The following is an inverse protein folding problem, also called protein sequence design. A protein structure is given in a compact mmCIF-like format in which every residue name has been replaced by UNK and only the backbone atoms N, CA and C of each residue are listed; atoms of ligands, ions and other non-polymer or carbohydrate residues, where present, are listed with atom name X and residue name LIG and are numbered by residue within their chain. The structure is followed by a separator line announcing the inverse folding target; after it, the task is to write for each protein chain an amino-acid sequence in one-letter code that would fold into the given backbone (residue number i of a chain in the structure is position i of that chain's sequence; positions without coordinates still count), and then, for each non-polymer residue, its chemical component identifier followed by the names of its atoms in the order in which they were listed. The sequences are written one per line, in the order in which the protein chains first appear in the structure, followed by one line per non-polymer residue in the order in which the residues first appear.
data_IF_012962997195
#
_entry.id   IF_012962997195
#
_cell.length_a   1.000
_cell.length_b   1.000
_cell.length_c   1.000
_cell.angle_alpha   90.00
_cell.angle_beta   90.00
_cell.angle_gamma   90.00
#
_symmetry.space_group_name_H-M   'P 1'
#
loop_
_entity.id
_entity.type
_entity.pdbx_description
1 polymer ?
#
# COMPACT_ATOMS: atom_id res chain seq x y z
N UNK A 1 2.59 0.80 -76.76
CA UNK A 1 3.95 2.02 -75.75
C UNK A 1 3.67 0.65 -74.43
N UNK A 2 4.45 0.71 -73.81
CA UNK A 2 4.28 0.45 -72.78
C UNK A 2 4.87 1.03 -71.54
N UNK A 3 3.89 0.96 -70.30
CA UNK A 3 4.08 1.90 -69.51
C UNK A 3 4.57 0.62 -68.15
N UNK A 4 5.77 1.25 -67.30
CA UNK A 4 5.78 0.62 -66.42
C UNK A 4 5.98 1.10 -65.13
N UNK A 5 5.32 0.61 -64.09
CA UNK A 5 5.47 1.66 -62.77
C UNK A 5 4.94 0.35 -61.42
N UNK A 6 6.03 -0.04 -61.07
CA UNK A 6 5.94 0.09 -59.54
C UNK A 6 5.21 -0.19 -58.20
N UNK A 7 5.73 -2.01 -57.64
CA UNK A 7 5.47 -2.34 -56.66
C UNK A 7 5.14 -1.85 -55.27
N UNK A 8 4.19 -2.66 -55.02
CA UNK A 8 3.99 -1.50 -53.29
C UNK A 8 5.32 -2.08 -52.15
N UNK A 9 5.39 -0.80 -51.83
CA UNK A 9 6.56 -0.73 -50.94
C UNK A 9 6.35 -1.61 -49.81
N UNK A 10 6.93 -2.51 -49.38
CA UNK A 10 7.09 -2.98 -47.67
C UNK A 10 7.40 -2.48 -46.27
N UNK A 11 6.16 -1.81 -46.01
CA UNK A 11 6.10 -1.02 -44.59
C UNK A 11 6.63 -1.69 -43.74
N UNK A 12 7.80 -1.83 -43.29
CA UNK A 12 8.31 -2.88 -42.33
C UNK A 12 8.01 -1.69 -40.99
N UNK A 13 7.09 -2.06 -40.05
CA UNK A 13 7.18 -1.12 -39.15
C UNK A 13 8.20 -1.97 -38.11
N UNK A 14 8.89 -1.07 -38.07
CA UNK A 14 10.11 -0.63 -37.00
C UNK A 14 9.93 -0.93 -35.24
N UNK A 15 9.49 -2.16 -34.64
CA UNK A 15 9.92 -1.95 -33.49
C UNK A 15 10.40 -1.63 -32.43
N UNK A 16 9.30 -0.34 -31.25
CA UNK A 16 10.27 -0.25 -30.15
C UNK A 16 11.66 -0.31 -29.75
N UNK A 17 12.64 -0.48 -30.01
CA UNK A 17 13.64 -1.49 -29.12
C UNK A 17 13.67 -0.96 -28.40
N UNK A 18 13.53 -1.78 -27.04
CA UNK A 18 14.19 -2.26 -25.81
C UNK A 18 14.75 -0.97 -25.23
N UNK A 19 14.03 -0.22 -25.00
CA UNK A 19 14.48 0.88 -23.87
C UNK A 19 15.17 0.65 -22.46
N UNK A 20 14.91 -0.26 -22.29
CA UNK A 20 15.43 -1.42 -21.13
C UNK A 20 16.56 -1.64 -20.80
N UNK A 21 16.86 -2.10 -22.07
CA UNK A 21 18.79 -2.73 -22.57
C UNK A 21 19.50 -1.32 -22.76
N UNK A 22 18.58 -0.04 -22.68
CA UNK A 22 19.78 1.16 -22.90
C UNK A 22 19.84 1.43 -21.42
N UNK A 23 19.18 1.93 -20.23
CA UNK A 23 19.70 2.29 -19.39
C UNK A 23 20.64 1.23 -18.37
N UNK A 24 20.90 0.30 -18.49
CA UNK A 24 21.42 -1.47 -18.21
C UNK A 24 22.56 -0.97 -18.85
N UNK A 25 23.26 -0.58 -19.99
CA UNK A 25 24.68 -0.31 -20.34
C UNK A 25 24.99 1.06 -19.98
N UNK A 26 24.10 2.07 -19.65
CA UNK A 26 24.50 3.28 -19.21
C UNK A 26 24.45 3.28 -17.72
N UNK A 27 24.33 2.61 -17.10
CA UNK A 27 24.69 1.81 -15.47
C UNK A 27 26.26 1.34 -15.65
N UNK A 28 26.13 -0.04 -16.39
CA UNK A 28 27.36 -0.54 -16.60
C UNK A 28 28.57 0.37 -17.23
N UNK A 29 28.42 1.28 -17.97
CA UNK A 29 29.47 1.67 -18.44
C UNK A 29 30.28 2.56 -17.58
N UNK A 30 30.00 3.47 -16.24
CA UNK A 30 30.71 3.27 -15.16
C UNK A 30 31.50 2.70 -14.11
N UNK A 31 31.77 1.21 -14.70
CA UNK A 31 32.24 0.70 -14.12
C UNK A 31 33.50 -0.20 -14.93
N UNK A 32 34.48 0.71 -16.15
CA UNK A 32 35.38 0.24 -16.67
C UNK A 32 36.32 0.60 -16.11
N UNK A 33 36.77 -0.84 -15.23
CA UNK A 33 38.09 -1.19 -14.58
C UNK A 33 39.11 -0.65 -15.37
N UNK A 34 40.06 0.11 -15.22
CA UNK A 34 40.94 0.29 -16.61
C UNK A 34 42.04 -0.75 -16.70
N UNK A 35 42.03 -1.41 -17.50
CA UNK A 35 43.49 -2.54 -17.08
C UNK A 35 45.13 -1.80 -16.72
N UNK A 36 45.31 -2.84 -16.23
CA UNK A 36 46.43 -2.89 -15.13
C UNK A 36 47.66 -1.66 -15.67
N UNK A 37 48.11 -1.23 -17.00
CA UNK A 37 48.85 -0.55 -17.26
C UNK A 37 48.53 0.95 -17.09
N UNK A 38 47.63 1.77 -16.91
CA UNK A 38 47.31 2.96 -16.35
C UNK A 38 46.87 3.27 -15.10
N UNK A 39 47.01 2.58 -13.53
CA UNK A 39 47.16 2.46 -12.45
C UNK A 39 48.29 2.92 -11.86
N UNK A 40 48.47 4.34 -11.53
CA UNK A 40 49.03 4.97 -10.60
C UNK A 40 48.25 4.55 -9.46
N UNK A 41 49.45 4.61 -8.22
CA UNK A 41 48.49 3.98 -6.98
C UNK A 41 47.20 4.63 -6.56
N UNK A 42 46.17 4.04 -6.06
CA UNK A 42 44.96 4.52 -6.20
C UNK A 42 45.21 4.79 -4.60
N UNK A 43 45.43 6.13 -4.18
CA UNK A 43 45.62 6.71 -2.39
C UNK A 43 44.43 6.51 -1.59
N UNK A 44 44.61 6.38 -0.51
CA UNK A 44 44.09 6.79 0.56
C UNK A 44 42.92 7.97 0.38
N UNK A 45 43.58 9.03 -0.11
CA UNK A 45 42.81 10.34 -0.39
C UNK A 45 41.68 10.32 -1.56
N UNK A 46 41.87 9.57 -2.23
CA UNK A 46 40.87 9.12 -3.89
C UNK A 46 39.81 8.14 -3.15
N UNK A 47 40.22 6.99 -2.35
CA UNK A 47 39.01 6.71 -1.68
C UNK A 47 38.37 7.24 -0.46
N UNK A 48 39.09 7.70 0.30
CA UNK A 48 38.26 9.12 1.22
C UNK A 48 36.82 9.77 0.09
N UNK A 49 37.58 10.25 -0.26
CA UNK A 49 36.49 10.77 -1.92
C UNK A 49 35.25 10.18 -2.09
N UNK A 50 35.72 9.07 -2.45
CA UNK A 50 34.90 8.68 -3.15
C UNK A 50 33.98 8.08 -1.84
N UNK A 51 34.42 7.17 -0.85
CA UNK A 51 33.12 7.72 0.54
C UNK A 51 32.72 8.69 0.39
N UNK A 52 33.27 10.03 0.83
CA UNK A 52 32.51 11.54 1.00
C UNK A 52 31.43 11.43 -0.10
N UNK A 53 31.67 11.33 -1.35
CA UNK A 53 30.58 11.78 -2.30
C UNK A 53 29.58 10.43 -2.28
N UNK A 54 29.51 9.20 -1.79
CA UNK A 54 28.84 8.37 -1.74
C UNK A 54 28.01 8.17 -0.41
N UNK A 55 28.43 9.11 0.82
CA UNK A 55 27.62 9.57 1.98
C UNK A 55 26.96 10.89 1.15
N UNK A 56 27.42 11.33 0.53
CA UNK A 56 26.15 12.78 -0.21
C UNK A 56 25.20 12.47 -0.64
N UNK A 57 25.20 11.44 -1.86
CA UNK A 57 24.19 10.57 -3.01
C UNK A 57 23.16 10.12 -1.65
N UNK A 58 23.91 9.41 -0.89
CA UNK A 58 22.81 8.81 0.11
C UNK A 58 21.88 9.70 1.34
N UNK A 59 23.21 11.13 1.38
CA UNK A 59 22.06 12.13 2.13
C UNK A 59 21.12 12.44 1.64
N UNK A 60 21.20 13.04 0.34
CA UNK A 60 20.25 13.30 -0.85
C UNK A 60 19.22 12.66 -1.44
N UNK A 61 19.51 11.49 -1.45
CA UNK A 61 18.56 10.69 -1.81
C UNK A 61 17.34 9.98 -0.61
N UNK A 62 17.74 10.55 0.88
CA UNK A 62 17.19 10.06 2.24
C UNK A 62 16.28 11.52 1.92
N UNK A 63 16.45 12.66 1.84
CA UNK A 63 15.64 13.71 1.82
C UNK A 63 14.62 14.10 0.97
N UNK A 64 15.20 13.43 -0.80
CA UNK A 64 14.02 13.02 -1.55
C UNK A 64 13.10 11.79 -1.57
N UNK A 65 12.80 11.00 -0.27
CA UNK A 65 12.11 10.11 0.14
C UNK A 65 11.60 10.45 1.24
N UNK A 66 11.82 11.05 2.16
CA UNK A 66 10.96 12.18 3.25
C UNK A 66 10.26 13.11 2.32
N UNK A 67 10.69 13.75 1.15
CA UNK A 67 9.79 14.47 0.87
C UNK A 67 8.33 13.52 0.10
N UNK A 68 8.99 12.20 -0.74
CA UNK A 68 7.79 11.81 -1.28
C UNK A 68 6.82 11.30 -0.01
N UNK A 69 7.26 10.61 1.34
CA UNK A 69 6.51 10.27 2.01
C UNK A 69 5.46 11.62 2.77
N UNK A 70 5.95 12.51 2.68
CA UNK A 70 5.14 13.95 2.91
C UNK A 70 3.88 14.03 1.97
N UNK A 71 4.36 14.03 0.65
CA UNK A 71 3.14 14.16 -0.57
C UNK A 71 2.80 12.79 0.07
N UNK A 72 2.69 11.46 -0.23
CA UNK A 72 2.05 10.55 -0.08
C UNK A 72 1.11 10.68 1.16
N UNK A 73 1.37 11.06 2.16
CA UNK A 73 0.66 11.43 3.46
C UNK A 73 -0.49 12.60 3.01
N UNK A 74 0.27 13.62 2.38
CA UNK A 74 -0.71 14.50 2.07
C UNK A 74 -2.15 14.29 0.80
N UNK A 75 -1.09 13.48 0.36
CA UNK A 75 -2.75 12.76 -1.03
C UNK A 75 -3.50 11.91 0.07
N UNK A 76 -3.10 10.97 0.63
CA UNK A 76 -3.95 9.99 1.73
C UNK A 76 -5.40 10.65 2.44
N UNK A 77 -4.42 11.87 3.02
CA UNK A 77 -5.67 12.87 4.03
C UNK A 77 -6.73 13.49 3.18
N UNK A 78 -5.90 13.78 2.14
CA UNK A 78 -6.89 14.70 1.23
C UNK A 78 -7.84 13.59 0.37
N UNK A 79 -7.95 12.66 0.51
CA UNK A 79 -8.25 11.09 -0.40
C UNK A 79 -9.54 10.85 0.53
N UNK A 80 -8.83 10.62 1.84
CA UNK A 80 -9.80 10.52 2.93
C UNK A 80 -10.98 11.63 3.33
N UNK A 81 -10.61 13.11 2.84
CA UNK A 81 -11.51 13.87 3.68
C UNK A 81 -12.62 13.77 2.21
N UNK A 82 -12.19 13.60 1.00
CA UNK A 82 -13.28 14.06 -0.07
C UNK A 82 -14.01 12.26 0.16
N UNK A 83 -13.50 11.29 0.38
CA UNK A 83 -14.16 9.95 0.59
C UNK A 83 -14.83 10.12 1.73
N UNK A 84 -15.00 10.68 3.19
CA UNK A 84 -15.90 11.71 3.91
C UNK A 84 -16.78 12.45 3.38
N UNK A 85 -16.77 12.95 2.64
CA UNK A 85 -17.64 14.09 1.90
C UNK A 85 -18.43 14.10 1.47
N UNK A 86 -18.26 13.10 0.74
CA UNK A 86 -18.94 11.73 -0.51
C UNK A 86 -19.58 11.16 0.38
N UNK A 87 -18.89 10.55 1.38
CA UNK A 87 -20.28 9.88 1.94
C UNK A 87 -21.34 10.61 3.04
N UNK A 88 -20.82 11.53 3.15
CA UNK A 88 -22.20 12.35 4.35
C UNK A 88 -22.88 12.56 2.80
N UNK A 89 -22.38 13.10 1.52
CA UNK A 89 -23.52 13.77 0.81
C UNK A 89 -24.44 12.49 0.49
N UNK A 90 -24.16 11.07 0.24
CA UNK A 90 -24.95 9.86 0.30
C UNK A 90 -25.83 9.64 1.51
N UNK A 91 -25.34 9.94 2.39
CA UNK A 91 -26.05 9.80 3.65
C UNK A 91 -27.62 10.71 4.09
N UNK A 92 -27.24 12.13 2.99
CA UNK A 92 -28.26 13.05 2.98
C UNK A 92 -29.34 12.85 1.98
N UNK A 93 -28.71 12.27 0.85
CA UNK A 93 -30.20 11.73 0.14
C UNK A 93 -30.64 10.37 0.61
N UNK A 94 -30.32 9.36 1.36
CA UNK A 94 -31.03 8.68 1.91
C UNK A 94 -31.94 8.29 2.97
N UNK A 95 -32.25 9.38 3.16
CA UNK A 95 -33.56 9.99 4.08
C UNK A 95 -35.41 9.36 4.02
N UNK A 96 -35.77 8.50 2.83
CA UNK A 96 -36.97 8.70 2.60
C UNK A 96 -37.14 6.48 2.82
N UNK A 97 -35.99 5.52 3.07
CA UNK A 97 -36.13 4.57 3.24
C UNK A 97 -35.84 3.63 4.62
N UNK A 98 -36.55 3.09 5.43
CA UNK A 98 -36.18 1.97 6.18
C UNK A 98 -35.20 2.53 7.77
N UNK A 99 -35.33 2.25 8.73
CA UNK A 99 -34.66 2.33 9.70
C UNK A 99 -33.04 2.36 9.25
N UNK A 100 -31.96 2.99 9.15
CA UNK A 100 -30.85 2.65 8.28
C UNK A 100 -29.95 1.51 9.42
N UNK A 101 -30.10 0.05 8.92
CA UNK A 101 -29.53 -0.93 9.75
C UNK A 101 -27.62 -1.29 9.91
N UNK A 102 -27.32 -0.23 8.17
CA UNK A 102 -26.33 0.61 7.93
C UNK A 102 -24.93 0.84 9.02
N UNK A 103 -23.99 0.20 9.92
CA UNK A 103 -22.78 1.36 10.05
C UNK A 103 -22.58 2.32 9.28
N UNK A 104 -22.66 3.79 9.87
CA UNK A 104 -21.69 5.00 9.06
C UNK A 104 -20.36 4.69 8.56
N UNK A 105 -20.41 4.70 7.61
CA UNK A 105 -18.82 4.13 6.77
C UNK A 105 -17.98 5.38 7.64
N UNK A 106 -18.12 6.79 8.04
CA UNK A 106 -16.78 7.42 8.75
C UNK A 106 -16.92 6.38 10.62
N UNK A 107 -17.71 6.23 10.93
CA UNK A 107 -17.48 5.34 12.07
C UNK A 107 -16.85 3.59 11.94
N UNK A 108 -17.04 3.29 10.80
CA UNK A 108 -16.49 2.27 10.38
C UNK A 108 -14.98 2.54 9.99
N UNK A 109 -14.25 3.31 9.36
CA UNK A 109 -13.09 3.40 9.19
C UNK A 109 -12.33 3.99 10.25
N UNK A 110 -13.44 4.52 11.00
CA UNK A 110 -12.43 5.15 12.84
C UNK A 110 -12.30 3.84 13.43
N UNK A 111 -13.39 3.02 13.54
CA UNK A 111 -13.44 1.47 14.06
C UNK A 111 -11.95 1.04 13.85
N UNK A 112 -11.77 0.75 12.50
CA UNK A 112 -10.86 -0.05 12.05
C UNK A 112 -9.28 0.48 12.07
N UNK A 113 -9.31 1.91 11.86
CA UNK A 113 -8.17 2.47 12.09
C UNK A 113 -7.76 2.66 13.79
N UNK A 114 -8.42 2.92 14.85
CA UNK A 114 -8.50 2.84 15.85
C UNK A 114 -7.59 0.74 16.11
N UNK A 115 -8.65 0.07 15.60
CA UNK A 115 -8.03 -1.25 15.77
C UNK A 115 -7.20 -1.42 15.26
N UNK A 116 -6.31 -1.03 14.34
CA UNK A 116 -4.98 -1.38 13.79
C UNK A 116 -4.01 -0.96 14.53
N UNK A 117 -4.01 0.53 15.20
CA UNK A 117 -3.06 1.04 15.72
C UNK A 117 -3.31 0.68 17.83
N UNK A 118 -4.02 -0.44 17.97
CA UNK A 118 -4.06 -0.90 19.23
C UNK A 118 -2.93 -2.15 18.91
N UNK A 119 -1.91 -2.21 19.99
CA UNK A 119 -1.08 -3.51 19.90
C UNK A 119 -0.74 -4.27 19.82
N UNK A 120 0.01 -5.74 19.41
CA UNK A 120 -0.70 -7.04 19.03
C UNK A 120 -1.19 -7.79 20.48
N UNK A 121 -1.56 -7.64 21.77
CA UNK A 121 -2.13 -7.82 22.22
C UNK A 121 -3.40 -7.41 22.52
N UNK A 122 -3.79 -6.64 21.77
CA UNK A 122 -5.30 -5.96 21.37
C UNK A 122 -5.45 -6.36 20.59
N UNK A 123 -5.56 -7.14 19.97
CA UNK A 123 -5.78 -7.50 18.62
C UNK A 123 -7.21 -8.72 18.73
N UNK A 124 -8.33 -8.63 18.17
CA UNK A 124 -9.56 -9.62 17.91
C UNK A 124 -8.62 -11.30 17.50
N UNK A 125 -8.88 -11.74 18.42
CA UNK A 125 -8.85 -13.46 17.56
C UNK A 125 -9.77 -13.76 16.87
N UNK A 126 -9.15 -14.68 15.90
CA UNK A 126 -10.29 -14.80 14.93
C UNK A 126 -9.74 -16.26 14.52
N UNK A 127 -10.08 -17.75 15.43
CA UNK A 127 -10.18 -18.67 15.06
C UNK A 127 -11.34 -19.50 14.60
N UNK A 128 -11.07 -20.23 14.03
CA UNK A 128 -12.48 -20.65 13.32
C UNK A 128 -13.56 -20.97 14.16
N UNK A 129 -13.56 -21.45 16.25
CA UNK A 129 -14.37 -21.72 16.32
C UNK A 129 -14.43 -19.93 17.51
N UNK A 130 -13.79 -19.58 17.07
CA UNK A 130 -14.06 -17.67 18.30
C UNK A 130 -15.25 -17.36 17.31
N UNK A 131 -15.89 -16.32 18.70
CA UNK A 131 -17.23 -15.34 17.85
C UNK A 131 -16.79 -14.26 18.45
N UNK A 132 -17.27 -13.51 18.22
CA UNK A 132 -16.91 -11.80 18.34
C UNK A 132 -17.29 -11.68 19.87
N UNK A 133 -18.33 -12.40 20.77
CA UNK A 133 -18.21 -12.00 21.88
C UNK A 133 -17.38 -13.15 22.99
N UNK A 134 -16.31 -13.49 22.54
CA UNK A 134 -15.15 -14.13 23.32
C UNK A 134 -14.87 -13.44 24.41
N UNK A 135 -14.32 -13.59 25.65
CA UNK A 135 -14.21 -12.87 26.87
C UNK A 135 -12.73 -11.98 26.46
N UNK A 136 -11.83 -12.41 25.73
CA UNK A 136 -10.63 -11.22 24.83
C UNK A 136 -11.32 -10.58 23.95
N UNK A 137 -12.27 -10.86 22.96
CA UNK A 137 -12.59 -9.74 22.13
C UNK A 137 -13.73 -8.67 22.66
N UNK A 138 -14.27 -9.09 23.89
CA UNK A 138 -15.09 -7.81 24.83
C UNK A 138 -13.96 -6.90 25.36
N UNK A 139 -12.81 -7.37 25.64
CA UNK A 139 -11.75 -6.68 26.10
C UNK A 139 -11.18 -5.57 24.94
N UNK A 140 -11.11 -6.42 23.74
CA UNK A 140 -10.62 -5.25 22.30
C UNK A 140 -11.80 -4.48 22.26
N UNK A 141 -13.06 -4.76 22.27
CA UNK A 141 -14.11 -4.20 21.62
C UNK A 141 -14.25 -2.75 22.82
N UNK A 142 -14.07 -2.95 24.10
CA UNK A 142 -13.88 -1.97 25.13
C UNK A 142 -13.03 -1.36 24.75
N UNK A 143 -11.91 -1.45 24.92
CA UNK A 143 -10.92 -0.01 24.09
C UNK A 143 -11.07 0.28 22.87
N UNK A 144 -11.64 -0.47 22.48
CA UNK A 144 -12.05 0.42 21.01
C UNK A 144 -13.54 1.50 21.54
N UNK A 145 -14.07 1.15 21.74
CA UNK A 145 -15.09 1.77 22.09
C UNK A 145 -14.59 3.00 23.11
N UNK A 146 -14.11 3.05 24.30
CA UNK A 146 -13.15 4.02 24.64
C UNK A 146 -12.63 4.83 24.06
N UNK A 147 -11.46 4.31 23.29
CA UNK A 147 -11.34 4.77 22.10
C UNK A 147 -11.96 6.07 20.93
N UNK A 148 -12.95 5.48 20.04
CA UNK A 148 -13.55 6.09 19.80
C UNK A 148 -14.71 7.15 20.36
N UNK A 149 -14.51 7.05 21.86
CA UNK A 149 -15.49 7.78 22.35
C UNK A 149 -14.82 9.35 22.86
N UNK A 150 -13.12 8.47 22.92
CA UNK A 150 -12.58 9.74 23.21
C UNK A 150 -11.94 10.41 22.24
N UNK A 151 -12.28 10.27 20.52
CA UNK A 151 -12.00 10.84 19.47
C UNK A 151 -13.75 11.64 18.73
N UNK A 152 -14.38 11.15 19.11
CA UNK A 152 -15.71 11.34 18.40
C UNK A 152 -17.12 10.83 19.57
N UNK A 153 -16.78 11.52 20.34
CA UNK A 153 -18.16 11.39 21.72
C UNK A 153 -19.50 10.98 21.18
N UNK A 154 -19.71 11.43 19.80
CA UNK A 154 -21.17 11.57 19.56
C UNK A 154 -21.53 10.10 19.36
N UNK A 155 -21.28 9.19 19.02
CA UNK A 155 -21.17 7.66 18.39
C UNK A 155 -21.98 7.12 19.72
N UNK A 156 -23.13 6.47 19.95
CA UNK A 156 -23.60 5.69 20.52
C UNK A 156 -22.45 4.38 21.11
N UNK A 157 -22.54 4.01 21.82
CA UNK A 157 -22.04 2.76 22.64
C UNK A 157 -22.70 1.60 21.31
N UNK A 158 -23.98 1.17 21.21
CA UNK A 158 -24.58 0.47 20.55
C UNK A 158 -24.06 0.47 18.66
N UNK A 159 -23.97 1.91 18.58
CA UNK A 159 -23.52 1.96 16.91
C UNK A 159 -22.07 1.50 16.92
N UNK A 160 -21.04 1.93 17.87
CA UNK A 160 -19.67 1.70 17.98
C UNK A 160 -19.55 -0.10 17.92
N UNK A 161 -20.28 -0.36 19.02
CA UNK A 161 -20.86 -2.48 19.16
C UNK A 161 -20.84 -2.83 17.85
N UNK A 162 -21.40 -2.60 17.04
CA UNK A 162 -21.83 -2.80 15.64
C UNK A 162 -20.71 -2.28 14.47
N UNK A 163 -20.28 -1.40 14.39
CA UNK A 163 -19.12 -1.19 13.67
C UNK A 163 -18.25 -2.35 14.24
N UNK A 164 -17.83 -2.83 15.32
CA UNK A 164 -16.82 -3.68 15.56
C UNK A 164 -17.24 -4.75 15.21
N UNK A 165 -18.48 -5.38 15.50
CA UNK A 165 -18.74 -6.48 14.63
C UNK A 165 -18.17 -7.10 13.30
N UNK A 166 -18.60 -5.58 12.63
CA UNK A 166 -19.01 -6.03 11.16
C UNK A 166 -17.29 -5.88 10.37
N UNK A 167 -15.94 -5.23 11.49
CA UNK A 167 -14.93 -5.35 11.19
C UNK A 167 -14.62 -6.50 11.90
N UNK A 168 -14.59 -7.08 12.76
CA UNK A 168 -14.08 -8.34 13.23
C UNK A 168 -14.74 -9.53 12.02
N UNK A 169 -16.04 -9.74 11.68
CA UNK A 169 -16.24 -10.39 10.72
C UNK A 169 -15.47 -10.46 9.24
N UNK A 170 -15.47 -8.93 8.77
CA UNK A 170 -14.62 -8.66 7.88
C UNK A 170 -13.04 -9.25 7.94
N UNK A 171 -12.42 -9.24 8.82
CA UNK A 171 -11.22 -10.07 9.07
C UNK A 171 -11.07 -11.16 8.76
N UNK A 172 -12.30 -12.22 9.58
CA UNK A 172 -12.61 -13.41 9.56
C UNK A 172 -12.65 -14.19 7.88
N UNK A 173 -13.35 -13.25 7.64
CA UNK A 173 -13.55 -13.76 5.77
C UNK A 173 -12.33 -13.37 5.39
N UNK A 174 -11.66 -11.87 5.52
CA UNK A 174 -9.85 -12.00 5.15
C UNK A 174 -8.97 -13.47 5.23
N UNK A 175 -9.28 -13.83 6.91
CA UNK A 175 -8.02 -14.84 6.81
C UNK A 175 -8.56 -16.60 6.15
N UNK A 176 -9.79 -16.53 6.37
CA UNK A 176 -10.47 -17.47 5.26
C UNK A 176 -9.68 -17.57 3.96
N UNK A 177 -9.58 -16.23 3.21
CA UNK A 177 -9.25 -16.48 2.06
C UNK A 177 -7.92 -16.61 1.91
N UNK A 178 -7.19 -15.98 3.07
CA UNK A 178 -5.56 -15.98 3.10
C UNK A 178 -5.20 -17.63 2.93
N UNK A 179 -5.86 -18.25 4.13
CA UNK A 179 -5.74 -19.45 4.24
C UNK A 179 -5.93 -20.80 2.76
N UNK A 180 -7.62 -20.33 2.56
CA UNK A 180 -7.56 -20.68 1.14
C UNK A 180 -6.50 -20.89 -0.43
N UNK A 181 -6.10 -19.64 0.03
CA UNK A 181 -4.99 -19.19 -1.02
C UNK A 181 -3.56 -19.83 -0.74
N UNK A 182 -3.28 -19.92 0.41
CA UNK A 182 -2.10 -20.80 1.23
C UNK A 182 -1.89 -21.89 0.94
N UNK A 183 -3.49 -22.88 0.33
CA UNK A 183 -3.51 -24.51 0.02
C UNK A 183 -3.30 -24.37 -1.16
N UNK A 184 -4.04 -23.57 -1.84
CA UNK A 184 -3.60 -23.73 -3.37
C UNK A 184 -2.43 -23.89 -3.99
N UNK A 185 -1.66 -22.57 -3.35
CA UNK A 185 0.01 -22.45 -3.44
C UNK A 185 1.12 -23.70 -3.40
N UNK A 186 0.48 -24.08 -2.27
CA UNK A 186 1.17 -25.70 -1.76
C UNK A 186 1.17 -26.71 -2.34
N UNK A 187 0.19 -27.08 -3.10
CA UNK A 187 -0.68 -28.00 -4.15
C UNK A 187 0.05 -28.19 -5.36
N UNK A 188 0.48 -26.71 -5.85
CA UNK A 188 1.31 -26.70 -7.46
C UNK A 188 2.19 -27.04 -7.77
N UNK A 189 3.40 -27.51 -6.20
CA UNK A 189 4.80 -27.27 -6.25
C UNK A 189 5.52 -29.09 -7.03
N UNK A 190 3.76 -30.44 -7.01
CA UNK A 190 4.49 -31.39 -7.44
C UNK A 190 3.76 -31.52 -8.30
N UNK A 191 3.98 -31.34 -10.06
CA UNK A 191 3.95 -31.89 -11.26
C UNK A 191 4.92 -31.33 -11.74
#
# INVERSE_FOLDING_TARGET
MAALSRGPDDCVQRTPGNERGRRRRELQGVWRTATTREMGAVTDADMLSALESVLEDVSLRMDHMEEKLQAISQSLDATIKIFLHTSKNMEINQAARTPDRKTPIGLSILVRRIHKNLGEQLQWKVRPTDHFRTEHNEEVTATVVQAVKDVEPKWSFHQVRRACNRAFESLKVRERMEREAARTMSRGGNS
#
